data_IF_042566927615
#
_entry.id   IF_042566927615
#
_cell.length_a   1.000
_cell.length_b   1.000
_cell.length_c   1.000
_cell.angle_alpha   90.00
_cell.angle_beta   90.00
_cell.angle_gamma   90.00
#
_symmetry.space_group_name_H-M   'P 1'
#
loop_
_entity.id
_entity.type
_entity.pdbx_description
1 polymer ?
#
# COMPACT_ATOMS: atom_id res chain seq x y z
N UNK A 1 -26.81 8.07 5.50
CA UNK A 1 -26.08 6.84 5.24
C UNK A 1 -24.65 6.65 6.19
N UNK A 2 -25.20 5.37 6.80
CA UNK A 2 -24.17 4.87 8.27
C UNK A 2 -23.41 3.47 7.11
N UNK A 3 -22.03 3.92 7.57
CA UNK A 3 -21.28 2.93 7.20
C UNK A 3 -20.93 2.01 8.43
N UNK A 4 -20.81 1.18 8.04
CA UNK A 4 -19.62 -0.20 8.95
C UNK A 4 -18.50 -0.34 8.34
N UNK A 5 -17.63 -0.14 9.24
CA UNK A 5 -16.06 -0.52 8.76
C UNK A 5 -15.61 -1.75 10.41
N UNK A 6 -15.23 -3.28 9.16
CA UNK A 6 -15.12 -4.47 10.21
C UNK A 6 -13.61 -5.10 9.43
N UNK A 7 -13.11 -4.69 10.72
CA UNK A 7 -11.69 -5.32 10.09
C UNK A 7 -11.43 -7.18 10.80
N UNK A 8 -11.13 -8.13 9.16
CA UNK A 8 -11.14 -9.22 9.56
C UNK A 8 -9.94 -9.75 9.05
N UNK A 9 -9.13 -10.52 9.78
CA UNK A 9 -7.49 -11.46 9.53
C UNK A 9 -7.68 -12.19 8.14
N UNK A 10 -8.76 -13.07 8.42
CA UNK A 10 -8.92 -14.05 7.75
C UNK A 10 -9.95 -13.80 6.07
N UNK A 11 -9.13 -13.97 4.99
CA UNK A 11 -9.43 -13.52 3.91
C UNK A 11 -10.64 -15.00 3.81
N UNK A 12 -10.90 -15.83 4.42
CA UNK A 12 -12.19 -16.70 3.48
C UNK A 12 -13.48 -16.50 4.61
N UNK A 13 -12.91 -16.06 5.69
CA UNK A 13 -13.81 -15.61 6.49
C UNK A 13 -14.43 -13.72 6.11
N UNK A 14 -13.38 -13.35 5.91
CA UNK A 14 -13.86 -11.73 4.89
C UNK A 14 -14.85 -12.27 3.90
N UNK A 15 -14.92 -12.79 2.83
CA UNK A 15 -15.43 -13.46 1.97
C UNK A 15 -16.61 -13.75 2.49
N UNK A 16 -16.70 -15.08 3.02
CA UNK A 16 -17.99 -15.52 3.70
C UNK A 16 -18.99 -14.39 4.33
N UNK A 17 -18.11 -13.66 5.08
CA UNK A 17 -18.92 -12.54 5.98
C UNK A 17 -19.85 -11.23 4.72
N UNK A 18 -18.68 -11.12 4.21
CA UNK A 18 -19.52 -10.32 2.50
C UNK A 18 -20.57 -10.49 2.06
N UNK A 19 -20.43 -12.54 1.64
CA UNK A 19 -21.71 -12.91 0.73
C UNK A 19 -22.70 -12.71 1.85
N UNK A 20 -22.49 -12.97 3.32
CA UNK A 20 -23.76 -13.11 4.16
C UNK A 20 -24.39 -11.31 4.32
N UNK A 21 -23.76 -10.14 4.16
CA UNK A 21 -24.25 -9.23 4.03
C UNK A 21 -24.81 -8.77 3.02
N UNK A 22 -24.36 -8.78 1.73
CA UNK A 22 -25.25 -9.04 0.14
C UNK A 22 -26.14 -10.08 0.30
N UNK A 23 -26.78 -10.72 1.42
CA UNK A 23 -28.43 -11.83 1.58
C UNK A 23 -29.21 -10.24 2.05
N UNK A 24 -28.51 -9.49 3.35
CA UNK A 24 -29.60 -8.53 3.78
C UNK A 24 -30.11 -7.57 2.85
N UNK A 25 -31.59 -7.15 2.83
CA UNK A 25 -32.09 -6.62 2.23
C UNK A 25 -31.54 -4.96 2.48
N UNK A 26 -31.30 -4.56 3.62
CA UNK A 26 -31.40 -3.28 3.92
C UNK A 26 -29.32 -2.91 3.55
N UNK A 27 -28.58 -3.69 3.13
CA UNK A 27 -27.03 -3.31 3.03
C UNK A 27 -27.26 -2.96 1.91
N UNK A 28 -26.80 -1.37 1.13
CA UNK A 28 -26.80 -1.15 -0.07
C UNK A 28 -25.55 -1.57 -0.89
N UNK A 29 -24.30 -1.19 -0.38
CA UNK A 29 -23.15 -2.26 -0.51
C UNK A 29 -21.97 -2.90 0.63
N UNK A 30 -21.40 -3.24 -0.52
CA UNK A 30 -20.13 -4.43 0.58
C UNK A 30 -18.85 -4.47 -0.36
N UNK A 31 -18.34 -3.77 -0.02
CA UNK A 31 -16.56 -4.06 -0.52
C UNK A 31 -15.51 -4.37 0.06
N UNK A 32 -15.21 -5.27 -0.18
CA UNK A 32 -13.69 -6.10 0.56
C UNK A 32 -12.51 -5.02 0.30
N UNK A 33 -12.33 -4.74 1.28
CA UNK A 33 -10.67 -3.74 1.17
C UNK A 33 -9.99 -5.19 1.05
N UNK A 34 -8.50 -5.26 0.61
CA UNK A 34 -7.64 -6.30 0.09
C UNK A 34 -6.45 -5.73 0.55
N UNK A 35 -5.55 -6.03 1.49
CA UNK A 35 -4.05 -5.01 1.39
C UNK A 35 -3.37 -5.34 -0.21
N UNK A 36 -2.36 -4.42 -0.86
CA UNK A 36 -1.92 -4.35 -1.74
C UNK A 36 -0.83 -5.52 -1.85
N UNK A 37 -0.70 -6.18 -2.33
CA UNK A 37 0.26 -7.09 -2.63
C UNK A 37 1.60 -6.79 -3.46
N UNK A 38 2.59 -6.71 -3.80
CA UNK A 38 3.79 -6.79 -4.09
C UNK A 38 3.22 -7.00 -5.76
N UNK A 39 2.58 -7.98 -5.83
CA UNK A 39 2.25 -8.00 -7.58
C UNK A 39 0.85 -7.22 -7.82
N UNK A 40 0.25 -6.55 -6.94
CA UNK A 40 -0.50 -5.32 -7.27
C UNK A 40 0.25 -4.25 -7.65
N UNK A 41 1.45 -3.99 -7.63
CA UNK A 41 2.03 -3.06 -8.22
C UNK A 41 2.80 -2.63 -9.26
N UNK A 42 1.69 -2.13 -10.25
CA UNK A 42 2.21 -1.58 -11.87
C UNK A 42 1.96 -2.91 -12.81
N UNK A 43 1.06 -3.10 -13.26
CA UNK A 43 0.94 -3.25 -15.20
C UNK A 43 1.08 -2.25 -15.52
N UNK A 44 2.34 -2.28 -16.93
CA UNK A 44 2.24 -0.89 -17.61
C UNK A 44 1.77 -0.27 -18.03
N UNK A 45 1.19 1.01 -18.16
CA UNK A 45 -0.20 1.91 -19.13
C UNK A 45 -0.85 1.90 -18.19
N UNK A 46 -1.15 1.70 -17.15
CA UNK A 46 -2.35 2.45 -16.16
C UNK A 46 -1.84 3.45 -15.43
N UNK A 47 -3.02 4.19 -14.68
CA UNK A 47 -2.02 5.21 -14.01
C UNK A 47 -2.46 4.86 -12.59
N UNK A 48 -1.96 5.22 -11.66
CA UNK A 48 -1.66 4.64 -10.24
C UNK A 48 -3.04 5.03 -9.81
N UNK A 49 -3.10 4.18 -8.83
CA UNK A 49 -4.61 4.50 -8.31
C UNK A 49 -3.95 5.20 -6.78
N UNK A 50 -4.75 5.63 -6.46
CA UNK A 50 -4.85 7.06 -4.93
C UNK A 50 -4.13 6.25 -3.22
N UNK A 51 -4.68 4.72 -3.78
CA UNK A 51 -4.04 3.24 -2.53
C UNK A 51 -2.43 2.96 -3.25
N UNK A 52 -2.29 3.25 -4.16
CA UNK A 52 -0.75 3.00 -4.62
C UNK A 52 0.10 4.32 -4.30
N UNK A 53 -0.45 5.30 -4.88
CA UNK A 53 0.33 6.56 -4.64
C UNK A 53 0.82 6.96 -3.19
N UNK A 54 -0.11 6.44 -1.90
CA UNK A 54 -0.60 6.69 -0.37
C UNK A 54 0.50 5.30 -0.23
N UNK A 55 0.28 4.25 -0.48
CA UNK A 55 1.27 3.41 -0.52
C UNK A 55 2.75 3.80 -0.35
N UNK A 56 3.14 4.63 -1.84
CA UNK A 56 4.44 4.86 -1.76
C UNK A 56 4.89 5.73 -1.29
N UNK A 57 3.81 6.92 -0.78
CA UNK A 57 4.49 7.81 0.66
C UNK A 57 4.53 7.63 1.42
N UNK A 58 3.53 6.07 2.13
CA UNK A 58 4.12 5.71 3.11
C UNK A 58 5.86 4.71 3.16
N UNK A 59 6.06 4.16 2.41
CA UNK A 59 7.38 3.71 2.09
C UNK A 59 8.48 4.39 1.64
N UNK A 60 8.06 5.61 0.99
CA UNK A 60 9.22 6.75 0.91
C UNK A 60 9.23 7.34 2.82
N UNK A 61 8.21 7.35 3.42
CA UNK A 61 8.56 8.24 4.80
C UNK A 61 9.27 6.93 5.36
N UNK A 62 8.70 5.39 5.71
CA UNK A 62 9.43 4.32 6.27
C UNK A 62 11.40 4.03 5.41
N UNK A 63 11.22 4.66 4.48
CA UNK A 63 12.60 3.96 3.61
C UNK A 63 13.46 5.47 4.54
N UNK A 64 14.33 4.93 5.32
CA UNK A 64 15.20 5.84 6.36
C UNK A 64 16.38 5.71 5.22
N UNK A 65 16.43 5.69 4.34
CA UNK A 65 17.46 6.41 3.30
C UNK A 65 17.58 7.49 3.11
N UNK A 66 17.71 7.94 4.06
CA UNK A 66 18.49 9.58 5.12
C UNK A 66 19.96 8.95 4.90
N UNK A 67 20.58 8.92 3.15
CA UNK A 67 21.75 9.23 3.46
C UNK A 67 22.64 10.53 4.12
N UNK A 68 22.72 10.22 5.14
CA UNK A 68 23.63 11.33 5.96
C UNK A 68 24.50 12.17 5.29
N UNK A 69 24.93 13.27 5.15
CA UNK A 69 25.74 14.03 4.57
C UNK A 69 26.84 13.69 4.78
N UNK A 70 26.84 12.95 5.64
CA UNK A 70 28.26 12.25 6.20
C UNK A 70 28.97 11.23 5.43
N UNK A 71 27.63 10.17 4.80
CA UNK A 71 28.10 8.77 3.88
C UNK A 71 28.32 10.02 1.98
N UNK A 72 27.20 10.72 2.16
CA UNK A 72 27.38 11.25 0.53
C UNK A 72 28.98 11.63 0.87
N UNK A 73 29.52 12.27 1.86
CA UNK A 73 31.26 12.97 1.48
C UNK A 73 31.88 12.12 1.54
N UNK A 74 31.38 10.66 1.83
CA UNK A 74 32.40 9.66 1.89
C UNK A 74 32.55 8.58 0.46
N UNK A 75 31.10 8.75 0.02
CA UNK A 75 31.11 8.17 -1.11
C UNK A 75 32.00 9.54 -2.28
N UNK A 76 31.80 10.76 -1.77
CA UNK A 76 32.59 11.57 -3.11
C UNK A 76 33.95 11.71 -2.50
N UNK A 77 34.51 11.57 -1.67
CA UNK A 77 35.84 11.41 -1.34
C UNK A 77 36.27 9.88 -2.50
N UNK A 78 35.76 8.93 -2.04
CA UNK A 78 35.83 7.75 -2.99
C UNK A 78 35.88 8.04 -4.39
N UNK A 79 35.48 8.76 -5.13
CA UNK A 79 35.13 9.41 -6.13
C UNK A 79 36.38 10.21 -6.97
N UNK A 80 36.39 11.16 -5.75
CA UNK A 80 37.72 11.94 -6.35
C UNK A 80 39.10 11.39 -5.84
N UNK A 81 39.20 10.16 -5.26
CA UNK A 81 40.52 9.22 -5.47
C UNK A 81 39.99 8.15 -6.43
N UNK A 82 39.06 7.70 -7.32
CA UNK A 82 38.80 7.19 -8.35
C UNK A 82 39.54 7.81 -10.04
N UNK A 83 40.11 8.97 -9.80
CA UNK A 83 40.63 9.92 -11.12
C UNK A 83 42.48 10.35 -11.00
#
# INVERSE_FOLDING_TARGET
MTTLRVTITDSVLAEKLAKFLKTIAYVKDVTIEKPLEENDWVKPGRKATVKEMNKMLDELAEDKTEYTTAQVRKELKKWKKGK
#
